data_IF_514786203034
#
_entry.id   IF_514786203034
#
_cell.length_a   1.000
_cell.length_b   1.000
_cell.length_c   1.000
_cell.angle_alpha   90.00
_cell.angle_beta   90.00
_cell.angle_gamma   90.00
#
_symmetry.space_group_name_H-M   'P 1'
#
loop_
_entity.id
_entity.type
_entity.pdbx_description
1 polymer ?
#
# COMPACT_ATOMS: atom_id res chain seq x y z
N UNK A 1 8.41 -1.20 0.03
CA UNK A 1 7.57 0.09 -1.04
C UNK A 1 7.07 1.05 -0.30
N UNK A 2 5.93 0.71 0.42
CA UNK A 2 5.47 1.84 1.14
C UNK A 2 6.60 2.69 2.57
N UNK A 3 7.57 1.68 3.02
CA UNK A 3 8.75 2.55 3.49
C UNK A 3 9.26 3.83 2.74
N UNK A 4 9.50 3.89 1.34
CA UNK A 4 10.08 5.25 0.80
C UNK A 4 8.78 6.04 0.66
N UNK A 5 7.60 5.65 0.19
CA UNK A 5 6.37 6.74 0.63
C UNK A 5 6.02 7.51 1.89
N UNK A 6 6.67 6.29 2.98
CA UNK A 6 6.30 7.08 4.48
C UNK A 6 7.67 8.00 4.34
N UNK A 7 8.87 7.64 4.49
CA UNK A 7 10.02 8.39 4.55
C UNK A 7 9.69 9.77 3.91
N UNK A 8 8.98 10.00 2.13
CA UNK A 8 8.38 11.28 1.59
C UNK A 8 8.18 12.05 2.34
N UNK A 9 6.54 11.25 3.07
CA UNK A 9 6.25 12.18 3.69
C UNK A 9 6.54 12.85 5.08
N UNK A 10 7.50 11.86 5.27
CA UNK A 10 7.83 12.36 6.92
C UNK A 10 9.21 13.23 6.54
N UNK A 11 9.71 13.25 5.93
CA UNK A 11 10.93 14.58 5.01
C UNK A 11 10.32 15.74 4.93
N UNK A 12 8.51 15.66 4.03
CA UNK A 12 7.57 16.82 4.38
C UNK A 12 7.50 17.33 5.37
N UNK A 13 6.97 16.04 6.14
CA UNK A 13 6.52 16.69 7.74
C UNK A 13 7.43 17.29 8.36
N UNK A 14 8.37 17.36 8.37
CA UNK A 14 9.90 17.68 9.05
C UNK A 14 9.83 19.29 8.71
N UNK A 15 9.16 20.18 7.56
CA UNK A 15 9.56 21.06 6.98
C UNK A 15 8.49 21.99 7.92
N UNK A 16 7.05 21.48 8.22
CA UNK A 16 6.03 22.36 8.60
C UNK A 16 6.53 22.95 9.86
N UNK A 17 6.29 23.96 10.17
CA UNK A 17 6.51 24.71 11.69
C UNK A 17 5.55 24.13 12.74
N UNK A 18 6.36 23.48 13.61
CA UNK A 18 5.24 22.70 14.54
C UNK A 18 5.44 22.89 15.57
N UNK A 19 4.66 22.72 17.09
CA UNK A 19 5.59 22.55 18.48
C UNK A 19 5.54 20.83 18.64
N UNK A 20 5.16 20.26 18.04
CA UNK A 20 5.82 18.88 18.18
C UNK A 20 5.77 18.27 16.66
N UNK A 21 6.84 17.04 16.53
CA UNK A 21 6.75 16.50 15.20
C UNK A 21 5.27 15.70 15.55
N UNK A 22 4.84 16.00 14.01
CA UNK A 22 3.16 15.25 13.73
C UNK A 22 3.52 13.59 14.05
N UNK A 23 2.43 12.84 13.94
CA UNK A 23 2.38 11.45 14.06
C UNK A 23 1.74 11.17 12.80
N UNK A 24 2.65 10.20 11.85
CA UNK A 24 2.40 9.56 10.79
C UNK A 24 1.77 8.65 11.13
N UNK A 25 0.72 7.74 10.85
CA UNK A 25 0.59 6.59 10.96
C UNK A 25 -0.12 5.95 9.56
N UNK A 26 -0.25 4.54 9.62
CA UNK A 26 -0.89 3.76 8.92
C UNK A 26 -2.52 4.21 8.87
N UNK A 27 -3.14 4.71 7.91
CA UNK A 27 -4.35 5.04 8.23
C UNK A 27 -5.56 3.84 8.40
N UNK A 28 -6.50 3.70 9.30
CA UNK A 28 -7.82 2.26 9.55
C UNK A 28 -8.73 2.87 7.83
N UNK A 29 -8.59 4.07 7.33
CA UNK A 29 -9.58 4.56 6.37
C UNK A 29 -9.31 3.53 4.81
N UNK A 30 -9.73 2.39 4.70
CA UNK A 30 -9.44 1.76 2.91
C UNK A 30 -9.17 2.62 1.99
N UNK A 31 -9.61 3.78 1.80
CA UNK A 31 -8.53 5.05 0.63
C UNK A 31 -7.48 5.31 1.05
N UNK A 32 -7.39 5.55 1.97
CA UNK A 32 -6.01 6.42 2.47
C UNK A 32 -4.53 5.64 2.89
N UNK A 33 -3.51 5.73 2.60
CA UNK A 33 -2.47 5.14 3.50
C UNK A 33 -2.10 5.44 4.53
N UNK A 34 -2.13 6.79 4.67
CA UNK A 34 -1.74 7.38 6.11
C UNK A 34 -2.97 8.34 6.69
N UNK A 35 -2.56 8.41 7.60
CA UNK A 35 -2.87 9.70 8.57
C UNK A 35 -1.69 10.07 9.41
N UNK A 36 -2.20 11.79 9.45
CA UNK A 36 -1.26 12.66 10.38
C UNK A 36 -2.44 13.61 11.48
N UNK A 37 -1.87 13.89 12.33
CA UNK A 37 -2.67 14.63 13.58
C UNK A 37 -2.05 16.04 13.08
N UNK A 38 -1.14 16.69 11.68
CA UNK A 38 -0.83 17.83 11.53
C UNK A 38 -1.92 18.99 11.73
N UNK A 39 -3.04 19.17 10.97
CA UNK A 39 -4.10 20.15 11.30
C UNK A 39 -4.17 20.51 12.89
N UNK A 40 -4.26 19.53 13.85
CA UNK A 40 -3.98 19.82 15.43
C UNK A 40 -2.90 20.73 15.52
N UNK A 41 -2.17 20.95 14.93
CA UNK A 41 -0.47 21.02 15.47
C UNK A 41 -0.44 22.46 14.70
N UNK A 42 -0.61 22.44 13.62
CA UNK A 42 -0.36 23.64 12.55
C UNK A 42 -1.71 24.20 11.63
N UNK A 43 -1.25 25.03 10.97
CA UNK A 43 -2.39 25.42 9.68
C UNK A 43 -1.64 23.98 8.35
N UNK A 44 -2.60 23.40 7.97
CA UNK A 44 -2.07 22.03 6.59
C UNK A 44 -2.02 22.72 5.67
N UNK A 45 -2.90 23.90 5.36
CA UNK A 45 -2.69 24.36 3.81
C UNK A 45 -1.65 24.33 2.84
N UNK A 46 -0.77 24.90 3.61
CA UNK A 46 0.96 25.01 2.75
C UNK A 46 1.29 23.31 2.65
N UNK A 47 1.10 22.11 3.85
CA UNK A 47 1.58 20.99 3.69
C UNK A 47 0.83 20.64 2.92
N UNK A 48 -0.61 20.71 2.44
CA UNK A 48 -1.65 19.98 1.92
C UNK A 48 -1.08 20.16 0.34
N UNK A 49 -0.78 21.80 -0.24
CA UNK A 49 -0.45 22.19 -1.37
C UNK A 49 1.06 21.77 -2.05
N UNK A 50 1.98 20.99 -0.81
CA UNK A 50 3.04 20.81 -0.82
C UNK A 50 2.70 19.66 -0.86
N UNK A 51 2.39 18.44 -0.10
CA UNK A 51 1.87 17.28 -1.23
C UNK A 51 1.51 16.78 -2.17
N UNK A 52 0.24 17.44 -2.42
CA UNK A 52 -0.37 17.61 -3.79
C UNK A 52 0.71 17.65 -4.87
N UNK A 53 1.94 18.96 -5.11
CA UNK A 53 2.82 18.91 -5.56
C UNK A 53 3.49 17.45 -5.75
N UNK A 54 4.07 16.90 -5.00
CA UNK A 54 4.41 15.26 -5.08
C UNK A 54 3.54 14.72 -5.03
N UNK A 55 2.27 15.05 -5.66
CA UNK A 55 1.09 13.81 -5.61
C UNK A 55 0.53 13.46 -5.47
N UNK A 56 0.29 13.24 -4.16
CA UNK A 56 -0.24 12.90 -2.59
C UNK A 56 -1.72 13.59 -2.90
N UNK A 57 -2.75 12.81 -2.78
CA UNK A 57 -4.10 13.41 -2.51
C UNK A 57 -4.73 13.71 -0.66
N UNK A 58 -4.69 14.41 -0.34
CA UNK A 58 -4.86 15.10 1.23
C UNK A 58 -6.52 15.19 1.11
N UNK A 59 -7.29 15.14 2.35
CA UNK A 59 -8.05 15.70 2.93
C UNK A 59 -8.39 15.27 4.29
N UNK A 60 -9.55 15.75 4.96
CA UNK A 60 -9.95 16.03 6.49
C UNK A 60 -10.85 14.81 6.23
N UNK A 61 -10.70 14.25 7.54
CA UNK A 61 -11.61 12.82 8.18
C UNK A 61 -11.07 12.97 9.62
N UNK A 62 -12.63 13.37 10.38
CA UNK A 62 -12.45 13.09 12.37
C UNK A 62 -11.14 13.73 12.64
N UNK A 63 -10.86 14.71 12.45
CA UNK A 63 -9.73 15.84 12.86
C UNK A 63 -7.86 15.08 12.45
N UNK A 64 -8.29 14.22 11.85
CA UNK A 64 -7.06 14.07 10.74
C UNK A 64 -6.51 14.19 9.16
N UNK A 65 -5.42 14.64 9.03
CA UNK A 65 -5.35 14.55 7.47
C UNK A 65 -5.07 13.17 6.96
N UNK A 66 -5.74 12.69 6.07
CA UNK A 66 -5.64 11.58 5.66
C UNK A 66 -4.54 11.90 4.04
N UNK A 67 -3.65 10.83 4.04
CA UNK A 67 -2.76 11.18 2.72
C UNK A 67 -2.65 9.66 1.88
N UNK A 68 -3.19 10.00 0.64
CA UNK A 68 -2.97 8.85 -0.46
C UNK A 68 -2.14 9.30 -1.67
N UNK A 69 -1.47 7.85 -2.00
CA UNK A 69 -0.72 8.05 -2.74
C UNK A 69 -0.23 6.33 -3.77
N UNK A 70 -1.02 6.14 -4.47
CA UNK A 70 -0.45 4.69 -5.46
C UNK A 70 0.71 4.88 -6.06
N UNK A 71 1.54 3.83 -5.49
CA UNK A 71 2.87 3.98 -6.04
C UNK A 71 2.62 3.33 -7.52
N UNK A 72 3.85 3.32 -8.64
CA UNK A 72 3.63 2.81 -9.47
C UNK A 72 3.92 1.37 -9.71
N UNK A 73 3.79 0.45 -10.08
CA UNK A 73 3.94 -0.71 -10.67
C UNK A 73 4.98 -1.17 -10.53
N UNK A 74 6.05 -1.63 -9.63
CA UNK A 74 7.11 -2.40 -9.76
C UNK A 74 7.09 -2.79 -10.97
N UNK A 75 8.68 -2.85 -11.59
CA UNK A 75 9.66 -3.69 -12.52
C UNK A 75 8.97 -5.17 -12.25
N UNK A 76 8.23 -5.95 -13.37
CA UNK A 76 7.91 -7.57 -13.19
C UNK A 76 9.06 -8.06 -13.34
N UNK A 77 9.74 -8.69 -12.31
CA UNK A 77 10.87 -9.90 -12.17
C UNK A 77 10.91 -10.81 -13.11
N UNK A 78 12.18 -10.88 -13.86
CA UNK A 78 12.08 -12.21 -15.13
C UNK A 78 11.17 -14.01 -14.32
N UNK A 79 11.57 -14.15 -12.79
CA UNK A 79 10.76 -15.07 -13.01
C UNK A 79 9.87 -14.46 -11.50
N UNK A 80 8.96 -15.13 -10.85
CA UNK A 80 8.00 -15.02 -10.19
C UNK A 80 8.77 -15.61 -9.22
N UNK A 81 9.18 -14.91 -8.49
CA UNK A 81 10.13 -15.34 -7.22
C UNK A 81 8.75 -16.27 -5.68
N UNK A 82 9.60 -17.33 -5.36
CA UNK A 82 9.27 -18.88 -4.36
C UNK A 82 9.10 -17.85 -3.26
N UNK A 83 7.96 -17.71 -2.68
CA UNK A 83 7.20 -17.31 -1.34
C UNK A 83 6.68 -18.67 -0.62
N UNK A 84 7.06 -18.62 1.08
CA UNK A 84 6.44 -19.58 1.75
C UNK A 84 4.53 -19.26 1.95
N UNK A 85 3.89 -19.86 2.27
CA UNK A 85 2.84 -19.70 2.67
C UNK A 85 1.67 -18.81 1.95
N UNK A 86 1.06 -18.11 2.02
CA UNK A 86 -0.46 -17.49 1.74
C UNK A 86 -0.14 -16.80 0.50
N UNK A 87 0.97 -16.12 0.28
CA UNK A 87 2.06 -15.54 -0.40
C UNK A 87 2.24 -16.15 -1.46
N UNK A 88 2.94 -17.01 -1.51
CA UNK A 88 3.05 -17.93 -2.53
C UNK A 88 2.15 -18.47 -3.11
N UNK A 89 0.69 -18.67 -2.20
CA UNK A 89 -0.65 -19.07 -3.26
C UNK A 89 -0.90 -18.25 -4.33
N UNK A 90 -0.75 -16.72 -3.43
CA UNK A 90 -1.50 -15.06 -4.22
C UNK A 90 -0.68 -15.16 -5.83
N UNK A 91 0.77 -15.44 -5.19
CA UNK A 91 1.76 -15.64 -6.86
C UNK A 91 1.48 -16.59 -7.73
N UNK A 92 1.53 -17.55 -7.40
CA UNK A 92 1.19 -18.83 -8.11
C UNK A 92 -0.34 -18.38 -9.00
N UNK A 93 -1.56 -18.22 -8.06
CA UNK A 93 -3.13 -17.90 -8.65
C UNK A 93 -2.38 -17.11 -9.71
N UNK A 94 -1.97 -15.94 -9.56
CA UNK A 94 -2.01 -14.57 -10.35
C UNK A 94 -1.18 -14.43 -11.75
N UNK A 95 -0.18 -15.39 -11.20
CA UNK A 95 1.37 -15.60 -12.36
C UNK A 95 0.17 -16.28 -13.76
N UNK A 96 -0.61 -16.99 -13.15
CA UNK A 96 -1.24 -17.90 -14.44
C UNK A 96 -2.77 -17.10 -14.63
N UNK A 97 -2.77 -15.77 -14.17
CA UNK A 97 -3.92 -15.34 -14.81
C UNK A 97 -3.61 -14.02 -14.78
N UNK A 98 -2.99 -13.28 -15.73
CA UNK A 98 -2.34 -11.81 -15.72
C UNK A 98 -3.50 -10.80 -16.22
N UNK A 99 -4.65 -11.05 -15.92
CA UNK A 99 -5.38 -10.20 -16.32
C UNK A 99 -5.56 -8.62 -15.76
N UNK A 100 -5.50 -7.48 -16.38
CA UNK A 100 -5.18 -6.36 -15.83
C UNK A 100 -6.60 -5.67 -15.16
N UNK A 101 -7.17 -6.29 -14.15
CA UNK A 101 -7.85 -5.18 -13.52
C UNK A 101 -7.31 -4.41 -12.36
N UNK A 102 -7.50 -3.73 -12.61
CA UNK A 102 -7.19 -2.89 -11.11
C UNK A 102 -8.12 -2.73 -9.93
N UNK A 103 -7.77 -2.91 -8.40
CA UNK A 103 -8.71 -2.95 -7.73
C UNK A 103 -7.20 -2.27 -7.25
N UNK A 104 -7.70 -1.09 -7.13
CA UNK A 104 -7.17 0.02 -5.46
C UNK A 104 -7.20 -0.16 -4.63
N UNK A 105 -8.23 -0.47 -4.18
CA UNK A 105 -8.49 -1.16 -2.46
C UNK A 105 -7.59 -2.04 -2.30
N UNK A 106 -7.69 -3.35 -3.25
CA UNK A 106 -6.47 -4.15 -2.54
C UNK A 106 -5.14 -4.27 -2.99
N UNK A 107 -4.79 -2.87 -3.63
CA UNK A 107 -3.64 -2.56 -3.72
C UNK A 107 -3.15 -1.64 -2.30
N UNK A 108 -4.26 -0.85 -1.86
CA UNK A 108 -3.56 -0.08 -0.79
C UNK A 108 -4.16 -0.99 0.67
N UNK A 109 -4.50 -2.01 0.56
CA UNK A 109 -4.72 -3.30 1.78
C UNK A 109 -3.28 -4.17 1.68
N UNK A 110 -2.83 -4.07 0.65
CA UNK A 110 -1.56 -5.01 0.71
C UNK A 110 -0.17 -3.91 0.71
N UNK A 111 -0.27 -2.95 0.39
CA UNK A 111 0.65 -2.36 0.49
C UNK A 111 0.61 -1.38 2.40
N UNK A 112 -0.45 -1.77 2.85
CA UNK A 112 -0.83 -1.40 4.45
C UNK A 112 -0.21 -2.29 4.93
N UNK A 113 -0.36 -3.97 4.32
CA UNK A 113 -0.30 -5.15 5.21
C UNK A 113 0.93 -5.25 5.15
N UNK A 114 2.03 -5.06 4.49
CA UNK A 114 3.30 -5.03 3.77
C UNK A 114 4.19 -4.17 4.97
N UNK A 115 3.56 -2.99 5.12
CA UNK A 115 4.33 -2.24 5.83
C UNK A 115 3.91 -2.45 7.93
N UNK A 116 3.13 -3.33 7.84
CA UNK A 116 2.54 -3.59 9.09
C UNK A 116 3.82 -5.22 9.40
N UNK A 117 4.13 -5.84 8.38
CA UNK A 117 4.94 -6.63 8.99
C UNK A 117 4.54 -7.99 8.32
N UNK A 118 5.49 -9.49 7.98
CA UNK A 118 5.30 -10.52 7.96
C UNK A 118 3.74 -11.01 8.22
N UNK A 119 3.60 -10.93 9.99
CA UNK A 119 2.08 -11.57 10.03
C UNK A 119 0.63 -10.84 9.53
N UNK A 120 0.96 -9.52 9.75
CA UNK A 120 -0.41 -8.56 8.58
C UNK A 120 0.03 -9.11 7.14
N UNK A 121 1.01 -9.50 6.82
CA UNK A 121 0.80 -9.17 5.35
C UNK A 121 0.19 -11.10 5.19
N UNK A 122 0.54 -11.85 5.77
CA UNK A 122 0.08 -13.49 5.84
C UNK A 122 -1.70 -13.56 5.99
N UNK A 123 -1.82 -13.18 7.04
CA UNK A 123 -3.06 -12.56 7.06
C UNK A 123 -4.29 -12.22 6.19
N UNK A 124 -3.16 -11.15 5.22
CA UNK A 124 -4.13 -10.41 3.98
C UNK A 124 -3.95 -11.13 2.44
N UNK A 125 -2.79 -12.25 2.62
CA UNK A 125 -2.60 -13.21 1.41
C UNK A 125 -3.62 -13.89 2.00
N UNK A 126 -3.93 -14.63 2.91
CA UNK A 126 -5.13 -15.15 3.13
C UNK A 126 -6.45 -14.81 2.79
N UNK A 127 -6.43 -13.57 3.38
CA UNK A 127 -8.12 -13.31 2.65
C UNK A 127 -7.97 -13.08 1.42
N UNK A 128 -7.10 -12.52 0.07
CA UNK A 128 -7.03 -12.24 -1.08
C UNK A 128 -6.80 -13.57 -1.05
N UNK A 129 -6.37 -14.77 -1.49
CA UNK A 129 -6.15 -15.92 -1.58
C UNK A 129 -7.99 -16.88 -2.04
N UNK A 130 -8.64 -16.41 -0.60
CA UNK A 130 -9.82 -16.54 -0.76
C UNK A 130 -10.32 -15.72 -1.55
N UNK A 131 -10.29 -15.00 -1.52
CA UNK A 131 -11.18 -14.12 -2.58
C UNK A 131 -10.72 -14.54 -4.78
N UNK A 132 -9.66 -14.50 -4.52
CA UNK A 132 -9.23 -15.28 -5.81
C UNK A 132 -9.99 -16.09 -6.66
N UNK A 133 -10.33 -17.33 -4.98
CA UNK A 133 -10.56 -18.55 -5.12
C UNK A 133 -12.03 -18.49 -5.52
N UNK A 134 -12.38 -17.69 -4.84
CA UNK A 134 -14.07 -17.31 -5.30
C UNK A 134 -14.19 -16.86 -6.56
N UNK A 135 -13.63 -15.54 -7.24
CA UNK A 135 -14.01 -15.13 -8.70
C UNK A 135 -13.90 -16.35 -9.57
N UNK A 136 -12.80 -17.08 -9.27
CA UNK A 136 -12.31 -18.16 -9.71
C UNK A 136 -13.50 -19.33 -10.22
N UNK A 137 -14.48 -19.54 -9.19
CA UNK A 137 -15.42 -20.54 -9.18
C UNK A 137 -16.73 -19.44 -10.14
N UNK A 138 -16.68 -18.37 -9.97
CA UNK A 138 -17.68 -17.38 -10.75
C UNK A 138 -17.28 -17.01 -11.59
N UNK A 139 -15.86 -17.11 -12.46
CA UNK A 139 -15.43 -17.13 -13.78
C UNK A 139 -15.36 -15.43 -13.86
N UNK A 140 -15.09 -14.59 -12.53
CA UNK A 140 -14.66 -13.18 -12.50
C UNK A 140 -13.12 -12.77 -12.94
N UNK A 141 -12.71 -11.96 -13.40
CA UNK A 141 -11.22 -11.67 -13.68
C UNK A 141 -10.74 -11.47 -12.00
N UNK A 142 -9.07 -11.60 -12.31
CA UNK A 142 -8.75 -11.52 -11.08
C UNK A 142 -7.85 -10.58 -11.22
N UNK A 143 -7.46 -9.59 -9.93
CA UNK A 143 -6.87 -8.70 -9.94
C UNK A 143 -5.28 -8.32 -10.29
N UNK A 144 -5.02 -9.46 -11.32
CA UNK A 144 -3.75 -9.56 -11.91
C UNK A 144 -2.42 -8.07 -12.08
N UNK A 145 -3.16 -6.85 -11.99
CA UNK A 145 -2.20 -5.83 -11.32
C UNK A 145 -1.44 -6.06 -10.26
N UNK A 146 -1.91 -6.28 -9.14
CA UNK A 146 -1.42 -6.80 -7.99
C UNK A 146 -0.21 -7.74 -7.67
N UNK A 147 0.07 -8.22 -9.08
CA UNK A 147 0.92 -9.06 -9.14
C UNK A 147 2.88 -8.57 -8.86
N UNK A 148 3.08 -7.50 -9.45
CA UNK A 148 4.25 -7.07 -9.46
C UNK A 148 4.19 -6.45 -7.88
N UNK A 149 3.59 -6.23 -7.33
CA UNK A 149 3.44 -5.66 -6.26
C UNK A 149 3.92 -6.97 -5.11
N UNK A 150 2.99 -8.37 -5.03
CA UNK A 150 3.27 -9.30 -4.07
C UNK A 150 4.65 -9.65 -4.83
N UNK A 151 5.12 -9.93 -6.13
CA UNK A 151 6.58 -10.15 -6.01
C UNK A 151 7.78 -9.43 -5.60
N UNK A 152 6.93 -8.10 -5.60
CA UNK A 152 8.20 -7.41 -4.74
C UNK A 152 7.96 -7.31 -3.05
N UNK A 153 6.82 -7.58 -2.58
CA UNK A 153 6.69 -7.73 -1.32
C UNK A 153 6.91 -9.32 -0.94
N UNK A 154 7.37 -10.15 -2.05
CA UNK A 154 8.42 -10.85 -1.65
C UNK A 154 9.69 -11.21 -1.35
N UNK A 155 9.97 -10.82 -2.64
CA UNK A 155 11.80 -9.90 -2.55
C UNK A 155 12.04 -9.44 -1.16
N UNK A 156 11.50 -8.30 -0.83
CA UNK A 156 11.74 -7.61 0.55
C UNK A 156 11.41 -8.80 1.61
N UNK A 157 11.01 -9.68 1.51
CA UNK A 157 10.63 -10.82 2.63
C UNK A 157 11.58 -11.67 2.71
N UNK A 158 12.04 -12.13 1.48
CA UNK A 158 13.56 -13.43 1.62
C UNK A 158 14.96 -12.97 1.35
N UNK A 159 15.01 -11.42 1.36
CA UNK A 159 16.10 -10.98 1.75
C UNK A 159 16.95 -10.58 0.12
N UNK A 160 16.27 -11.13 -0.51
CA UNK A 160 17.00 -10.72 -2.22
C UNK A 160 16.45 -9.18 -2.83
N UNK A 161 17.04 -7.89 -3.01
CA UNK A 161 16.76 -7.12 -3.21
C UNK A 161 16.37 -6.73 -4.45
#
# INVERSE_FOLDING_TARGET
MLTALRQELQEMLATVPTLRRPALRRSEDANALFATDLPLLADAADFCRLAEKHGWRTWMQGGWLLLDKLPNPPDMPLQIPGAPGELGCCLSLLARHPDDTADDTLLRALLKSADAGGQAMEKYCRMLHRDLAARLRTHNPLPGRLLPYLCRAAEERTGNP
#
